data_IF_743714114846
#
_entry.id   IF_743714114846
#
_cell.length_a   1.000
_cell.length_b   1.000
_cell.length_c   1.000
_cell.angle_alpha   90.00
_cell.angle_beta   90.00
_cell.angle_gamma   90.00
#
_symmetry.space_group_name_H-M   'P 1'
#
loop_
_entity.id
_entity.type
_entity.pdbx_description
1 polymer ?
#
# COMPACT_ATOMS: atom_id res chain seq x y z
N UNK A 1 -62.37 -9.07 39.03
CA UNK A 1 -62.31 -9.79 40.53
C UNK A 1 -60.77 -9.04 40.80
N UNK A 2 -60.34 -8.16 41.70
CA UNK A 2 -60.94 -7.70 42.78
C UNK A 2 -61.24 -8.71 43.49
N UNK A 3 -60.73 -8.48 44.96
CA UNK A 3 -61.15 -8.81 46.08
C UNK A 3 -60.45 -10.33 46.32
N UNK A 4 -59.40 -10.11 47.73
CA UNK A 4 -60.56 -9.82 49.26
C UNK A 4 -59.12 -10.30 50.02
N UNK A 5 -59.28 -8.72 51.24
CA UNK A 5 -58.76 -8.88 52.44
C UNK A 5 -57.56 -9.44 52.73
N UNK A 6 -56.60 -9.51 53.82
CA UNK A 6 -56.91 -8.70 55.52
C UNK A 6 -57.02 -10.00 56.52
N UNK A 7 -56.81 -10.18 57.45
CA UNK A 7 -55.15 -9.41 58.18
C UNK A 7 -55.46 -9.55 59.75
N UNK A 8 -54.49 -9.23 60.05
CA UNK A 8 -54.41 -9.39 62.36
C UNK A 8 -53.05 -8.35 62.02
N UNK A 9 -52.67 -7.65 62.96
CA UNK A 9 -53.03 -6.99 64.24
C UNK A 9 -52.13 -7.50 65.25
N UNK A 10 -51.95 -6.81 66.35
CA UNK A 10 -51.72 -5.38 66.90
C UNK A 10 -50.39 -5.61 68.19
N UNK A 11 -50.58 -4.62 68.90
CA UNK A 11 -51.28 -3.15 69.52
C UNK A 11 -50.03 -2.63 70.51
N UNK A 12 -49.97 -1.07 70.18
CA UNK A 12 -49.84 -0.24 71.41
C UNK A 12 -48.18 -0.53 71.79
N UNK A 13 -47.42 0.77 72.81
CA UNK A 13 -47.75 1.55 73.24
C UNK A 13 -47.33 2.97 73.42
N UNK A 14 -47.29 4.24 73.61
CA UNK A 14 -47.07 5.37 73.60
C UNK A 14 -45.28 5.45 74.82
N UNK A 15 -44.36 6.26 74.85
CA UNK A 15 -43.42 7.42 75.87
C UNK A 15 -42.82 8.38 75.60
N UNK A 16 -42.66 9.68 75.76
CA UNK A 16 -41.44 10.38 75.98
C UNK A 16 -40.78 10.33 76.96
N UNK A 17 -39.00 10.71 77.42
CA UNK A 17 -38.82 11.43 77.84
C UNK A 17 -38.02 12.78 76.74
N UNK A 18 -37.51 14.11 77.42
CA UNK A 18 -37.55 14.17 78.63
C UNK A 18 -35.84 14.95 79.35
N UNK A 19 -35.69 16.22 78.68
CA UNK A 19 -34.41 16.41 79.34
C UNK A 19 -33.62 16.50 80.73
N UNK A 20 -32.85 16.29 81.00
CA UNK A 20 -32.12 16.60 82.24
C UNK A 20 -30.61 16.16 82.61
N UNK A 21 -29.93 17.49 82.83
CA UNK A 21 -28.67 18.04 83.75
C UNK A 21 -29.25 18.48 84.94
N UNK A 22 -27.60 17.79 85.72
CA UNK A 22 -26.62 18.55 85.68
C UNK A 22 -25.37 17.24 85.89
N UNK A 23 -24.32 17.66 85.73
CA UNK A 23 -22.86 18.17 86.44
C UNK A 23 -22.41 17.05 86.95
N UNK A 24 -21.47 16.04 86.57
CA UNK A 24 -20.50 15.43 87.02
C UNK A 24 -19.21 16.29 86.62
N UNK A 25 -17.99 16.40 87.18
CA UNK A 25 -17.15 16.82 87.20
C UNK A 25 -15.80 16.40 86.97
N UNK A 26 -14.57 16.05 86.11
CA UNK A 26 -13.52 15.72 86.09
C UNK A 26 -12.77 16.24 85.03
N UNK A 27 -11.34 16.96 85.45
CA UNK A 27 -10.53 17.47 84.52
C UNK A 27 -9.82 15.98 84.10
N UNK A 28 -8.49 16.55 83.49
CA UNK A 28 -7.85 15.44 82.74
C UNK A 28 -8.03 14.59 81.49
N UNK A 29 -7.67 14.13 80.68
CA UNK A 29 -6.27 14.75 80.30
C UNK A 29 -6.12 15.05 78.73
N UNK A 30 -5.55 16.46 78.18
CA UNK A 30 -5.77 16.99 77.11
C UNK A 30 -4.21 16.54 76.60
N UNK A 31 -3.72 15.55 76.87
CA UNK A 31 -2.35 14.76 76.57
C UNK A 31 -2.27 14.05 75.02
N UNK A 32 -3.12 13.17 74.55
CA UNK A 32 -3.20 11.89 73.70
C UNK A 32 -4.08 12.44 72.72
N UNK A 33 -4.63 13.76 72.56
CA UNK A 33 -5.73 13.80 71.27
C UNK A 33 -4.44 14.57 70.22
N UNK A 34 -3.33 14.95 70.44
CA UNK A 34 -2.89 15.48 69.22
C UNK A 34 -1.44 14.34 68.68
N UNK A 35 -1.45 13.63 69.62
CA UNK A 35 -0.52 12.50 68.83
C UNK A 35 -1.29 11.49 67.89
N UNK A 36 -2.56 11.05 68.38
CA UNK A 36 -3.30 10.08 67.58
C UNK A 36 -3.88 11.00 66.14
N UNK A 37 -3.67 12.12 66.29
CA UNK A 37 -4.08 12.97 64.83
C UNK A 37 -3.12 13.18 63.65
N UNK A 38 -2.06 13.38 64.17
CA UNK A 38 -0.94 13.54 63.54
C UNK A 38 -0.29 11.56 62.95
N UNK A 39 -0.38 11.07 63.44
CA UNK A 39 -0.25 9.38 62.97
C UNK A 39 -1.13 9.39 61.86
N UNK A 40 -2.48 9.60 61.90
CA UNK A 40 -3.65 8.85 60.76
C UNK A 40 -3.41 9.99 59.67
N UNK A 41 -2.44 11.22 59.83
CA UNK A 41 -3.12 12.32 58.93
C UNK A 41 -1.49 11.76 57.88
N UNK A 42 -0.36 11.24 58.72
CA UNK A 42 0.56 10.26 57.89
C UNK A 42 0.29 9.82 57.37
N UNK A 43 -0.20 8.24 57.69
CA UNK A 43 -0.60 7.24 56.88
C UNK A 43 -1.89 7.56 55.68
N UNK A 44 -2.44 8.11 55.72
CA UNK A 44 -3.12 8.97 54.58
C UNK A 44 -2.62 9.93 53.52
N UNK A 45 -1.64 10.10 54.23
CA UNK A 45 -0.57 10.76 53.03
C UNK A 45 0.17 9.78 52.20
N UNK A 46 0.43 9.17 53.11
CA UNK A 46 1.77 7.83 52.16
C UNK A 46 0.53 7.21 51.16
N UNK A 47 -0.52 6.70 51.25
CA UNK A 47 -1.22 5.77 50.27
C UNK A 47 -1.82 6.56 49.01
N UNK A 48 -1.56 7.90 49.21
CA UNK A 48 -2.21 8.72 48.39
C UNK A 48 -0.85 9.01 47.04
N UNK A 49 0.11 8.62 47.75
CA UNK A 49 1.36 8.71 46.40
C UNK A 49 1.59 7.63 45.60
N UNK A 50 0.94 6.29 46.50
CA UNK A 50 0.99 5.04 45.58
C UNK A 50 -0.20 4.56 44.57
N UNK A 51 -0.91 5.86 43.86
CA UNK A 51 -2.03 5.20 42.98
C UNK A 51 -1.35 6.12 41.49
N UNK A 52 -0.44 6.63 41.52
CA UNK A 52 -0.35 7.16 40.50
C UNK A 52 0.48 6.42 39.65
N UNK A 53 0.71 5.06 39.27
CA UNK A 53 0.85 4.22 38.23
C UNK A 53 0.00 4.05 37.69
N UNK A 54 -1.53 4.12 37.68
CA UNK A 54 -2.45 3.69 37.23
C UNK A 54 -2.61 4.40 35.50
N UNK A 55 -2.93 3.69 34.47
CA UNK A 55 -3.45 4.72 33.08
C UNK A 55 -1.84 5.00 31.92
N UNK A 56 -0.60 4.24 32.22
CA UNK A 56 -0.14 3.93 31.45
C UNK A 56 -0.86 3.22 30.35
N UNK A 57 -0.57 3.61 28.97
CA UNK A 57 -1.28 2.79 27.40
C UNK A 57 -0.41 1.95 27.77
N UNK A 58 -0.52 0.67 26.74
CA UNK A 58 0.44 0.21 25.94
C UNK A 58 0.78 0.21 24.82
N UNK A 59 2.20 0.32 24.14
CA UNK A 59 2.77 0.30 22.90
C UNK A 59 1.54 0.16 21.95
N UNK A 60 1.55 0.58 20.76
CA UNK A 60 0.52 0.61 19.40
C UNK A 60 1.20 1.23 18.33
N UNK A 61 0.77 0.09 17.18
CA UNK A 61 1.40 0.49 15.97
C UNK A 61 0.18 0.66 14.90
N UNK A 62 0.58 1.60 14.04
CA UNK A 62 -0.80 2.43 12.89
C UNK A 62 0.10 2.34 11.97
N UNK A 63 -0.79 2.25 10.61
CA UNK A 63 -0.29 1.82 9.50
C UNK A 63 -0.37 3.83 9.31
N UNK A 64 0.51 4.36 8.67
CA UNK A 64 0.09 6.18 8.44
C UNK A 64 -0.11 6.37 6.86
N UNK A 65 1.02 5.21 6.26
CA UNK A 65 0.83 5.28 4.59
C UNK A 65 1.22 4.31 4.03
N UNK A 66 0.42 3.79 2.96
CA UNK A 66 0.44 2.72 2.12
C UNK A 66 0.02 3.04 0.75
N UNK A 67 1.06 2.64 0.20
CA UNK A 67 1.23 3.24 -1.28
C UNK A 67 1.80 1.77 -2.46
N UNK A 68 1.61 2.05 -3.54
CA UNK A 68 2.57 1.25 -4.32
C UNK A 68 3.32 1.75 -5.34
N UNK A 69 4.92 1.37 -5.38
CA UNK A 69 5.47 1.84 -6.13
C UNK A 69 6.56 1.10 -6.71
N UNK A 70 7.51 1.45 -7.39
CA UNK A 70 8.19 0.52 -8.45
C UNK A 70 7.85 -0.34 -9.54
N UNK A 71 6.47 -0.14 -9.86
CA UNK A 71 5.43 -0.42 -10.90
C UNK A 71 6.47 -1.32 -12.09
N UNK A 72 6.55 -2.30 -12.83
CA UNK A 72 6.98 -2.79 -13.46
C UNK A 72 6.16 -3.83 -14.44
N UNK A 73 6.69 -3.91 -15.08
CA UNK A 73 6.26 -5.84 -15.77
C UNK A 73 6.86 -6.98 -14.77
N UNK A 74 7.76 -6.69 -13.88
CA UNK A 74 8.39 -7.60 -13.60
C UNK A 74 7.75 -7.75 -12.18
N UNK A 75 7.45 -6.84 -11.12
CA UNK A 75 6.73 -6.44 -10.02
C UNK A 75 6.47 -4.85 -9.74
N UNK A 76 6.11 -4.69 -8.39
CA UNK A 76 5.51 -3.62 -7.78
C UNK A 76 6.41 -3.65 -6.39
N UNK A 77 6.71 -2.58 -5.85
CA UNK A 77 6.93 -2.30 -4.40
C UNK A 77 5.37 -2.10 -3.69
N UNK A 78 4.71 -2.48 -2.77
CA UNK A 78 4.22 -2.54 -1.92
C UNK A 78 4.66 -1.47 -0.22
N UNK A 79 4.98 -0.39 -0.86
CA UNK A 79 5.42 0.56 0.49
C UNK A 79 4.67 0.83 1.59
N UNK A 80 5.22 0.37 2.90
CA UNK A 80 3.83 0.79 4.03
C UNK A 80 5.02 1.60 4.46
N UNK A 81 4.06 2.72 5.72
CA UNK A 81 4.79 3.21 6.38
C UNK A 81 4.18 3.34 7.77
N UNK A 82 4.59 2.64 8.80
CA UNK A 82 3.79 2.67 10.35
C UNK A 82 4.39 2.92 11.72
N UNK A 83 3.54 3.87 11.86
CA UNK A 83 3.94 4.42 13.42
C UNK A 83 4.02 3.97 14.37
N UNK A 84 4.54 3.69 15.51
CA UNK A 84 4.60 2.78 16.41
C UNK A 84 5.05 3.80 17.60
N UNK A 85 4.21 4.05 18.66
CA UNK A 85 3.67 4.47 19.84
C UNK A 85 4.28 3.94 20.73
N UNK A 86 5.28 4.64 21.53
CA UNK A 86 5.78 4.35 22.48
C UNK A 86 5.48 5.16 24.22
N UNK A 87 4.46 5.12 25.24
CA UNK A 87 3.59 5.64 26.33
C UNK A 87 4.39 5.58 27.33
N UNK A 88 5.47 4.61 27.47
CA UNK A 88 6.38 4.28 28.55
C UNK A 88 7.36 5.21 28.65
N UNK A 89 7.72 5.77 29.68
CA UNK A 89 9.13 6.66 30.02
C UNK A 89 10.18 6.34 30.35
N UNK A 90 10.90 5.13 29.45
CA UNK A 90 11.81 4.35 28.91
C UNK A 90 11.60 3.86 27.91
N UNK A 91 13.09 3.89 26.68
CA UNK A 91 12.57 3.28 25.30
C UNK A 91 12.27 1.76 25.53
N UNK A 92 11.78 1.55 23.94
CA UNK A 92 11.16 0.45 24.18
C UNK A 92 12.15 -0.71 22.87
N UNK A 93 13.03 -1.72 23.07
CA UNK A 93 13.33 -2.47 21.87
C UNK A 93 12.40 -2.94 21.04
N UNK A 94 12.36 -2.63 19.97
CA UNK A 94 11.76 -3.75 18.76
C UNK A 94 12.60 -4.64 18.37
N UNK A 95 12.13 -5.91 18.60
CA UNK A 95 13.07 -7.13 18.43
C UNK A 95 13.01 -7.52 16.84
N UNK A 96 12.03 -7.70 16.43
CA UNK A 96 12.14 -8.18 14.88
C UNK A 96 10.33 -7.53 14.29
N UNK A 97 10.38 -7.32 13.13
CA UNK A 97 8.79 -7.33 12.57
C UNK A 97 8.39 -8.55 11.63
N UNK A 98 8.10 -9.05 12.19
CA UNK A 98 7.58 -10.34 11.05
C UNK A 98 6.47 -9.61 9.87
N UNK A 99 6.74 -10.49 8.79
CA UNK A 99 5.78 -9.77 7.60
C UNK A 99 5.26 -10.72 6.40
N UNK A 100 3.98 -10.97 6.18
CA UNK A 100 3.45 -11.82 5.04
C UNK A 100 2.31 -11.00 4.11
N UNK A 101 2.76 -11.70 3.18
CA UNK A 101 1.40 -10.93 1.97
C UNK A 101 1.09 -11.63 0.95
N UNK A 102 -0.56 -12.12 1.23
CA UNK A 102 -1.18 -12.91 0.70
C UNK A 102 -2.23 -12.62 -0.51
N UNK A 103 -2.35 -13.44 -1.35
CA UNK A 103 -3.89 -12.95 -2.61
C UNK A 103 -4.37 -14.41 -2.48
N UNK A 104 -5.85 -14.04 -2.31
CA UNK A 104 -7.20 -15.06 -2.66
C UNK A 104 -6.87 -16.34 -1.54
N UNK A 105 -6.48 -16.45 -0.10
CA UNK A 105 -5.67 -16.69 1.17
C UNK A 105 -3.95 -17.51 0.49
N UNK A 106 -3.89 -17.49 -0.55
CA UNK A 106 -2.30 -18.16 -0.96
C UNK A 106 -1.56 -16.97 -0.65
N UNK A 107 -0.54 -17.60 0.05
CA UNK A 107 0.99 -17.06 0.30
C UNK A 107 1.73 -16.84 -0.56
N UNK A 108 1.94 -15.05 -1.19
CA UNK A 108 2.93 -14.95 -1.98
C UNK A 108 4.16 -14.53 -1.66
N UNK A 109 4.70 -13.56 -0.85
CA UNK A 109 5.64 -13.90 0.39
C UNK A 109 5.82 -13.96 1.74
N UNK A 110 6.73 -14.27 2.36
CA UNK A 110 6.77 -13.66 3.94
C UNK A 110 8.85 -13.16 3.85
N UNK A 111 8.50 -12.39 5.21
CA UNK A 111 9.83 -11.79 5.71
C UNK A 111 10.10 -11.54 6.92
N UNK A 112 11.15 -10.84 7.16
CA UNK A 112 11.29 -10.06 8.59
C UNK A 112 11.86 -9.08 8.69
N UNK A 113 11.97 -7.85 9.76
CA UNK A 113 13.15 -6.87 9.51
C UNK A 113 13.29 -7.18 10.79
N UNK A 114 14.79 -7.85 10.99
CA UNK A 114 15.58 -8.21 12.24
C UNK A 114 16.08 -6.99 13.13
N UNK A 115 15.73 -6.78 14.40
CA UNK A 115 16.51 -5.90 14.85
C UNK A 115 16.09 -4.67 14.22
N UNK A 116 15.05 -3.86 14.09
CA UNK A 116 14.97 -2.37 13.78
C UNK A 116 15.26 -1.19 14.96
N UNK A 117 15.27 -1.93 15.96
CA UNK A 117 16.34 -0.82 16.64
C UNK A 117 15.03 -0.53 17.98
N UNK A 118 15.28 0.86 18.62
CA UNK A 118 14.32 0.92 19.94
C UNK A 118 13.16 2.15 19.28
N UNK A 119 11.80 1.79 19.44
CA UNK A 119 11.18 3.36 19.91
C UNK A 119 11.56 4.34 21.25
N UNK A 120 11.54 5.47 20.89
CA UNK A 120 12.56 6.65 22.27
C UNK A 120 11.01 6.60 23.67
N UNK A 121 11.37 7.05 24.39
CA UNK A 121 10.72 7.41 25.91
C UNK A 121 9.96 8.45 25.16
N UNK A 122 8.15 7.74 25.74
CA UNK A 122 7.01 8.69 25.62
C UNK A 122 7.05 9.38 23.78
N UNK A 123 7.72 8.57 23.25
CA UNK A 123 7.58 9.22 21.82
C UNK A 123 7.13 7.76 20.79
N UNK A 124 7.69 8.51 19.39
CA UNK A 124 6.94 7.34 18.42
C UNK A 124 8.29 7.00 17.58
N UNK A 125 8.30 5.82 16.61
CA UNK A 125 9.24 5.74 15.62
C UNK A 125 8.25 5.17 14.15
N UNK A 126 8.76 5.53 13.29
CA UNK A 126 7.88 5.24 11.65
C UNK A 126 9.27 4.76 11.30
N UNK A 127 8.27 3.58 10.60
CA UNK A 127 9.64 2.71 10.00
C UNK A 127 9.03 1.99 8.50
N UNK A 128 9.41 1.94 7.54
CA UNK A 128 9.26 1.93 6.23
C UNK A 128 9.51 0.64 6.20
N UNK A 129 8.21 -0.13 5.73
CA UNK A 129 8.43 -1.22 5.17
C UNK A 129 8.04 -2.11 3.68
N UNK A 130 9.04 -2.19 2.80
CA UNK A 130 8.82 -1.93 1.50
C UNK A 130 8.66 -3.54 0.98
N UNK A 131 7.49 -4.33 0.92
CA UNK A 131 7.36 -5.42 0.35
C UNK A 131 7.41 -5.58 -1.26
N UNK A 132 8.29 -5.45 -1.88
CA UNK A 132 9.07 -6.14 -3.17
C UNK A 132 8.22 -7.37 -3.72
N UNK A 133 7.21 -7.61 -4.63
CA UNK A 133 6.04 -8.42 -4.93
C UNK A 133 6.57 -8.76 -6.43
N UNK A 134 7.03 -9.86 -6.76
CA UNK A 134 7.33 -10.25 -8.28
C UNK A 134 6.03 -10.91 -9.13
N UNK A 135 5.84 -10.54 -10.21
CA UNK A 135 4.31 -11.29 -10.46
C UNK A 135 4.44 -12.67 -11.07
N UNK A 136 6.09 -12.91 -11.44
CA UNK A 136 5.67 -14.15 -11.30
C UNK A 136 5.64 -15.33 -10.34
N UNK A 137 6.12 -14.97 -9.06
CA UNK A 137 5.88 -15.25 -7.73
C UNK A 137 4.13 -14.65 -7.42
N UNK A 138 3.84 -14.41 -7.79
CA UNK A 138 1.95 -14.09 -7.66
C UNK A 138 1.26 -15.06 -8.66
N UNK A 139 1.79 -15.29 -9.45
CA UNK A 139 0.94 -16.08 -11.25
C UNK A 139 1.62 -17.73 -10.85
N UNK A 140 2.26 -17.70 -9.70
CA UNK A 140 2.73 -19.22 -10.03
C UNK A 140 1.86 -19.40 -8.40
N UNK A 141 1.83 -18.61 -7.16
CA UNK A 141 1.25 -18.94 -5.83
C UNK A 141 -0.56 -19.60 -6.25
N UNK A 142 -1.01 -18.14 -7.04
CA UNK A 142 -2.45 -18.04 -7.09
C UNK A 142 -2.95 -18.80 -8.23
N UNK A 143 -3.51 -19.87 -8.44
CA UNK A 143 -4.01 -20.36 -9.72
C UNK A 143 -5.72 -19.86 -10.12
N UNK A 144 -5.01 -19.58 -11.67
CA UNK A 144 -6.62 -19.57 -12.61
C UNK A 144 -6.06 -17.75 -13.04
N UNK A 145 -4.95 -17.65 -12.50
CA UNK A 145 -4.80 -15.81 -12.43
C UNK A 145 -4.20 -15.57 -13.61
N UNK A 146 -3.95 -14.61 -14.27
CA UNK A 146 -3.63 -14.38 -16.15
C UNK A 146 -3.07 -12.63 -16.12
N UNK A 147 -2.21 -12.21 -16.53
CA UNK A 147 -1.48 -10.93 -17.15
C UNK A 147 -3.08 -9.88 -17.35
N UNK A 148 -2.72 -8.60 -16.62
CA UNK A 148 -4.00 -7.69 -17.51
C UNK A 148 -5.23 -7.63 -16.23
N UNK A 149 -5.11 -8.92 -14.72
CA UNK A 149 -5.90 -8.88 -14.19
C UNK A 149 -5.81 -7.61 -13.05
N UNK A 150 -6.72 -7.32 -11.53
CA UNK A 150 -6.47 -6.59 -10.68
C UNK A 150 -6.66 -7.74 -9.35
N UNK A 151 -6.17 -7.97 -8.46
CA UNK A 151 -5.96 -9.13 -7.42
C UNK A 151 -6.42 -8.52 -6.05
N UNK A 152 -7.15 -9.01 -5.11
CA UNK A 152 -7.01 -8.36 -3.80
C UNK A 152 -5.82 -9.42 -2.85
N UNK A 153 -4.95 -7.95 -1.92
CA UNK A 153 -3.79 -8.49 -1.61
C UNK A 153 -4.54 -8.47 0.02
N UNK A 154 -3.53 -9.05 0.98
CA UNK A 154 -3.51 -8.87 2.06
C UNK A 154 -2.27 -9.01 2.92
N UNK A 155 -1.58 -7.43 3.13
CA UNK A 155 -0.58 -7.73 4.09
C UNK A 155 -0.46 -7.83 5.56
N UNK A 156 0.22 -8.77 6.39
CA UNK A 156 0.14 -8.90 7.68
C UNK A 156 1.19 -8.89 8.44
N UNK A 157 1.01 -7.38 9.21
CA UNK A 157 2.23 -7.49 10.17
C UNK A 157 2.75 -7.98 11.47
N UNK A 158 3.44 -8.18 12.15
CA UNK A 158 3.67 -8.80 13.53
C UNK A 158 5.03 -7.71 13.99
N UNK A 159 4.52 -6.75 14.92
CA UNK A 159 5.62 -5.80 15.56
C UNK A 159 6.04 -6.44 16.76
N UNK A 160 7.15 -7.26 17.22
CA UNK A 160 7.48 -7.78 18.49
C UNK A 160 8.28 -7.25 19.16
N UNK A 161 8.03 -6.49 20.81
CA UNK A 161 8.51 -5.63 21.60
C UNK A 161 9.18 -6.11 22.80
N UNK A 162 9.89 -6.09 23.45
CA UNK A 162 10.72 -6.46 24.64
C UNK A 162 10.13 -5.44 25.87
N UNK A 163 9.29 -5.34 26.29
CA UNK A 163 8.23 -4.22 27.05
C UNK A 163 8.42 -4.42 28.51
N UNK A 164 8.93 -2.94 29.46
CA UNK A 164 9.49 -2.96 30.75
C UNK A 164 8.60 -3.97 31.62
N UNK A 165 9.54 -4.36 32.06
CA UNK A 165 9.28 -5.93 33.13
C UNK A 165 9.29 -7.50 32.68
N UNK A 166 9.51 -7.38 30.97
CA UNK A 166 9.97 -8.63 30.82
C UNK A 166 8.61 -9.39 30.09
N UNK A 167 7.59 -8.26 29.76
CA UNK A 167 6.53 -9.09 28.89
C UNK A 167 7.07 -8.91 27.47
N UNK A 168 6.77 -9.86 26.55
CA UNK A 168 6.83 -9.83 24.83
C UNK A 168 5.36 -9.44 24.55
N UNK A 169 5.08 -8.34 23.90
CA UNK A 169 4.35 -7.21 23.42
C UNK A 169 3.93 -7.76 21.83
N UNK A 170 3.64 -8.56 20.98
CA UNK A 170 2.81 -8.35 20.04
C UNK A 170 2.26 -7.04 19.50
N UNK A 171 1.93 -6.67 18.40
CA UNK A 171 1.42 -5.58 17.91
C UNK A 171 0.87 -6.13 16.13
N UNK A 172 -0.19 -7.03 16.41
CA UNK A 172 -0.45 -7.51 14.63
C UNK A 172 -0.81 -6.60 14.01
N UNK A 173 -1.28 -5.75 13.27
CA UNK A 173 -1.15 -5.12 11.58
C UNK A 173 -2.02 -6.16 10.78
N UNK A 174 -3.07 -5.63 10.15
CA UNK A 174 -3.78 -5.86 8.60
C UNK A 174 -3.19 -4.75 7.88
N UNK A 175 -3.43 -5.07 6.51
CA UNK A 175 -3.79 -4.30 5.71
C UNK A 175 -4.35 -5.05 4.18
N UNK A 176 -5.30 -4.24 3.90
CA UNK A 176 -5.84 -4.97 2.48
C UNK A 176 -5.76 -4.00 1.89
N UNK A 177 -5.39 -4.58 -0.01
CA UNK A 177 -6.07 -3.71 -0.74
C UNK A 177 -5.87 -4.36 -2.39
N UNK A 178 -5.64 -3.42 -3.29
CA UNK A 178 -5.50 -4.20 -4.58
C UNK A 178 -3.94 -4.27 -5.38
N UNK A 179 -3.80 -5.61 -6.10
CA UNK A 179 -2.51 -5.58 -6.79
C UNK A 179 -2.25 -6.12 -7.93
N UNK A 180 -2.04 -4.67 -8.91
CA UNK A 180 -2.69 -4.62 -10.50
C UNK A 180 -1.50 -5.82 -10.98
N UNK A 181 -1.52 -6.60 -11.78
CA UNK A 181 -0.21 -7.65 -12.90
C UNK A 181 -0.72 -7.12 -13.92
N UNK A 182 0.33 -6.12 -14.57
CA UNK A 182 0.04 -5.80 -15.67
C UNK A 182 0.06 -6.33 -17.02
N UNK A 183 -0.37 -6.48 -17.94
CA UNK A 183 -0.29 -6.97 -19.30
C UNK A 183 -0.18 -5.60 -20.13
N UNK A 184 1.18 -5.70 -21.13
CA UNK A 184 1.11 -4.84 -22.48
C UNK A 184 0.03 -4.95 -23.07
N UNK A 185 -0.33 -3.96 -23.36
CA UNK A 185 -1.52 -3.43 -24.67
C UNK A 185 -1.27 -4.07 -25.79
N UNK A 186 -2.31 -4.84 -26.46
CA UNK A 186 -2.30 -5.62 -27.83
C UNK A 186 -1.78 -3.88 -28.89
N UNK A 187 -0.64 -4.39 -30.22
CA UNK A 187 -0.93 -3.69 -30.90
C UNK A 187 -0.78 -3.99 -32.30
N UNK A 188 -1.57 -3.10 -33.20
CA UNK A 188 -2.13 -4.32 -34.43
C UNK A 188 -1.98 -2.93 -35.51
N UNK A 189 -1.07 -3.33 -36.32
CA UNK A 189 -1.37 -2.30 -37.52
C UNK A 189 -2.49 -2.50 -38.59
N UNK A 190 -3.42 -1.85 -38.48
CA UNK A 190 -4.99 -1.70 -39.33
C UNK A 190 -4.88 -1.25 -40.91
N UNK A 191 -4.17 0.25 -40.81
CA UNK A 191 -3.73 0.48 -42.10
C UNK A 191 -2.53 1.30 -42.31
N UNK A 192 -2.28 0.94 -43.64
CA UNK A 192 -0.41 1.52 -43.93
C UNK A 192 -1.23 2.53 -45.55
N UNK A 193 -1.20 3.63 -45.26
CA UNK A 193 -1.47 4.19 -46.38
C UNK A 193 -0.73 5.22 -47.09
N UNK A 194 -0.20 5.47 -48.26
CA UNK A 194 0.72 6.51 -48.45
C UNK A 194 0.28 7.37 -49.59
N UNK A 195 0.50 8.61 -49.18
CA UNK A 195 -0.14 9.91 -49.79
C UNK A 195 1.04 10.72 -50.94
N UNK A 196 2.12 10.21 -50.44
CA UNK A 196 2.90 10.73 -51.94
C UNK A 196 3.99 9.48 -51.61
N UNK A 197 4.40 9.36 -52.64
CA UNK A 197 5.64 8.49 -53.36
C UNK A 197 6.33 8.92 -54.34
N UNK A 198 7.60 8.89 -54.29
CA UNK A 198 8.82 9.93 -55.53
C UNK A 198 9.89 9.26 -55.15
N UNK A 199 10.90 9.10 -56.07
CA UNK A 199 12.04 8.45 -56.40
C UNK A 199 13.07 9.29 -54.92
N UNK A 200 12.67 10.58 -54.59
CA UNK A 200 13.12 11.15 -53.71
C UNK A 200 12.56 10.96 -51.64
N UNK A 201 11.29 11.06 -52.29
CA UNK A 201 9.85 10.50 -51.11
C UNK A 201 9.15 9.73 -50.68
N UNK A 202 8.97 9.46 -49.24
CA UNK A 202 7.70 8.70 -49.23
C UNK A 202 6.94 9.52 -48.16
N UNK A 203 5.61 10.02 -48.21
CA UNK A 203 4.97 10.47 -46.98
C UNK A 203 3.81 9.53 -46.99
N UNK A 204 2.93 9.14 -45.92
CA UNK A 204 2.31 8.11 -45.23
C UNK A 204 1.90 8.62 -44.23
N UNK A 205 0.52 7.75 -43.90
CA UNK A 205 -0.24 7.14 -42.60
C UNK A 205 0.19 5.74 -42.09
N UNK A 206 0.50 5.43 -40.82
CA UNK A 206 0.20 4.16 -40.20
C UNK A 206 -0.81 4.60 -39.18
N UNK A 207 -1.87 3.69 -39.28
CA UNK A 207 -2.76 3.03 -38.28
C UNK A 207 -2.66 2.04 -37.34
N UNK A 208 -2.48 1.96 -36.44
CA UNK A 208 -2.47 1.44 -35.44
C UNK A 208 -3.29 1.29 -34.16
N UNK A 209 -3.78 0.19 -34.62
CA UNK A 209 -4.56 0.06 -33.24
C UNK A 209 -4.36 -0.89 -32.16
N UNK A 210 -4.59 -0.18 -31.15
CA UNK A 210 -4.25 -0.56 -29.40
C UNK A 210 -5.14 -0.85 -28.38
N UNK A 211 -5.24 -2.29 -28.27
CA UNK A 211 -5.98 -2.46 -27.36
C UNK A 211 -6.09 -2.66 -25.72
N UNK A 212 -6.21 -2.26 -25.12
CA UNK A 212 -6.01 -2.45 -23.61
C UNK A 212 -6.38 -3.82 -23.33
N UNK A 213 -5.81 -4.47 -23.04
CA UNK A 213 -5.64 -6.09 -22.30
C UNK A 213 -5.70 -6.22 -20.85
N UNK A 214 -6.08 -5.01 -20.34
CA UNK A 214 -6.13 -5.00 -18.77
C UNK A 214 -7.04 -4.54 -18.44
N UNK A 215 -7.43 -5.27 -16.80
CA UNK A 215 -9.31 -4.90 -16.33
C UNK A 215 -8.97 -3.48 -15.17
N UNK A 216 -7.80 -2.65 -15.79
CA UNK A 216 -7.72 -1.38 -15.54
C UNK A 216 -7.56 -0.38 -16.58
N UNK A 217 -7.96 0.93 -16.66
CA UNK A 217 -7.73 2.28 -17.08
C UNK A 217 -6.06 2.40 -17.45
N UNK A 218 -5.72 1.93 -18.92
CA UNK A 218 -4.53 2.33 -19.03
C UNK A 218 -4.35 3.81 -20.21
N UNK A 219 -3.49 5.16 -19.65
CA UNK A 219 -3.18 6.16 -19.98
C UNK A 219 -1.82 5.78 -20.97
N UNK A 220 -1.20 6.37 -22.53
CA UNK A 220 -0.74 6.29 -23.54
C UNK A 220 0.13 7.65 -23.07
N UNK A 221 0.96 7.34 -21.89
CA UNK A 221 1.54 8.90 -21.81
C UNK A 221 2.37 8.92 -23.02
N UNK A 222 3.23 8.64 -23.40
CA UNK A 222 4.41 8.54 -24.44
C UNK A 222 4.53 7.71 -25.74
N UNK A 223 4.49 7.53 -26.49
CA UNK A 223 5.05 6.30 -27.89
C UNK A 223 6.29 7.17 -28.70
N UNK A 224 7.38 6.48 -28.18
CA UNK A 224 8.40 6.59 -29.06
C UNK A 224 8.55 5.39 -30.22
N UNK A 225 8.93 5.91 -31.44
CA UNK A 225 8.91 4.68 -31.90
C UNK A 225 10.17 5.13 -33.08
N UNK A 226 10.15 3.71 -34.22
CA UNK A 226 10.86 4.17 -35.09
C UNK A 226 10.98 3.01 -35.80
N UNK A 227 11.37 3.06 -37.08
CA UNK A 227 11.03 2.28 -38.18
C UNK A 227 12.59 1.94 -39.51
N UNK A 228 13.01 0.73 -39.25
CA UNK A 228 13.94 0.65 -40.13
C UNK A 228 13.44 -0.28 -41.43
N UNK A 229 14.58 -0.12 -42.81
CA UNK A 229 13.97 -1.11 -43.94
C UNK A 229 15.48 -1.59 -44.03
N UNK A 230 15.81 -2.57 -44.54
CA UNK A 230 16.96 -3.45 -44.72
C UNK A 230 18.27 -2.71 -43.78
N UNK A 231 17.92 -2.67 -42.71
CA UNK A 231 18.91 -2.34 -41.50
C UNK A 231 18.87 -0.59 -41.20
N UNK A 232 18.70 0.10 -42.42
CA UNK A 232 18.49 1.11 -42.49
C UNK A 232 17.53 2.29 -41.50
N UNK A 233 17.01 2.70 -40.37
CA UNK A 233 16.42 3.92 -39.92
C UNK A 233 15.73 4.46 -41.18
N UNK A 234 14.79 4.55 -41.02
CA UNK A 234 13.97 5.32 -42.11
C UNK A 234 12.76 6.40 -41.70
N UNK A 235 12.50 5.93 -40.46
CA UNK A 235 11.61 7.22 -39.71
C UNK A 235 11.68 6.71 -38.14
N UNK A 236 11.55 7.72 -37.41
CA UNK A 236 11.47 7.92 -36.18
C UNK A 236 10.50 8.90 -35.82
N UNK A 237 9.76 8.80 -34.51
CA UNK A 237 8.84 10.20 -33.79
C UNK A 237 8.70 10.11 -32.81
N UNK A 238 7.54 10.44 -31.76
CA UNK A 238 7.18 10.66 -30.49
C UNK A 238 5.76 11.06 -30.51
N UNK A 239 4.54 10.53 -30.14
CA UNK A 239 3.49 11.12 -29.42
C UNK A 239 3.44 11.09 -28.27
N UNK A 240 2.47 12.21 -27.51
CA UNK A 240 2.51 12.34 -25.98
C UNK A 240 1.35 12.51 -25.79
N UNK A 241 0.74 11.92 -23.92
CA UNK A 241 -0.82 11.41 -23.80
C UNK A 241 -1.60 10.75 -25.14
N UNK A 242 -0.79 9.95 -25.98
CA UNK A 242 -1.71 9.79 -27.53
C UNK A 242 -2.95 9.02 -26.69
N UNK A 243 -3.88 8.23 -25.68
CA UNK A 243 -4.91 7.94 -25.34
C UNK A 243 -4.71 7.43 -23.76
N UNK A 244 -5.67 7.38 -23.46
CA UNK A 244 -6.00 6.72 -22.74
C UNK A 244 -7.77 5.78 -22.99
N UNK A 245 -7.11 4.50 -22.00
CA UNK A 245 -7.68 3.65 -22.74
C UNK A 245 -8.52 2.58 -21.80
N UNK A 246 -9.84 2.31 -21.73
CA UNK A 246 -10.36 1.40 -20.20
C UNK A 246 -10.19 0.33 -20.77
N UNK A 247 -10.56 -0.26 -19.69
CA UNK A 247 -10.72 -2.43 -20.13
C UNK A 247 -11.54 -2.66 -21.38
N UNK A 248 -10.36 -3.47 -21.83
CA UNK A 248 -10.88 -3.90 -23.56
C UNK A 248 -11.34 -2.70 -24.20
N UNK A 249 -10.98 -1.28 -24.41
CA UNK A 249 -10.99 -0.49 -25.27
C UNK A 249 -9.62 -0.61 -26.65
N UNK A 250 -10.43 -0.51 -27.36
CA UNK A 250 -9.30 -0.33 -28.95
C UNK A 250 -9.36 0.75 -28.76
N UNK A 251 -8.04 1.78 -29.22
CA UNK A 251 -8.13 3.37 -30.06
C UNK A 251 -7.49 2.92 -31.23
N UNK A 252 -7.70 3.40 -32.47
CA UNK A 252 -6.36 3.76 -33.31
C UNK A 252 -5.52 5.12 -33.26
N UNK A 253 -5.10 4.64 -33.32
CA UNK A 253 -3.48 6.08 -33.68
C UNK A 253 -2.95 5.93 -34.92
N UNK A 254 -3.05 7.38 -35.45
CA UNK A 254 -2.48 7.64 -36.59
C UNK A 254 -0.99 8.20 -36.39
N UNK A 255 -0.71 7.98 -37.28
CA UNK A 255 1.38 8.03 -36.96
C UNK A 255 1.64 8.45 -38.14
N UNK A 256 2.18 9.33 -38.46
CA UNK A 256 2.66 10.26 -39.92
C UNK A 256 3.67 9.96 -39.68
N UNK A 257 4.17 9.02 -41.20
CA UNK A 257 5.08 8.54 -41.67
C UNK A 257 5.68 9.73 -42.86
N UNK A 258 7.23 9.97 -42.98
CA UNK A 258 7.98 10.64 -43.95
C UNK A 258 9.02 10.45 -43.46
N UNK A 259 9.75 9.82 -44.96
CA UNK A 259 10.85 8.69 -45.18
C UNK A 259 11.85 9.89 -45.78
N UNK A 260 12.85 10.32 -45.63
CA UNK A 260 13.80 10.98 -45.89
C UNK A 260 14.80 10.86 -47.62
N UNK A 261 15.56 11.58 -48.61
CA UNK A 261 15.85 10.89 -49.44
C UNK A 261 16.81 10.04 -49.14
N UNK A 262 17.65 10.68 -48.24
CA UNK A 262 19.15 9.57 -48.06
C UNK A 262 18.16 8.59 -46.94
N UNK A 263 18.07 8.12 -46.24
CA UNK A 263 17.58 7.22 -45.59
C UNK A 263 17.26 6.38 -46.31
N UNK A 264 16.11 6.75 -47.57
CA UNK A 264 15.22 6.08 -48.19
C UNK A 264 16.52 5.49 -49.50
N UNK A 265 17.66 6.75 -49.84
CA UNK A 265 18.47 5.86 -51.19
C UNK A 265 19.28 4.72 -49.98
N UNK A 266 19.89 5.10 -48.87
CA UNK A 266 20.36 4.06 -48.42
C UNK A 266 19.52 2.94 -48.00
N UNK A 267 18.83 2.76 -47.36
CA UNK A 267 17.80 1.56 -47.57
C UNK A 267 17.80 0.64 -48.39
N UNK A 268 17.39 1.62 -49.77
CA UNK A 268 17.47 0.66 -50.79
C UNK A 268 18.69 0.08 -51.13
N UNK A 269 19.80 0.58 -51.16
CA UNK A 269 21.38 0.40 -51.54
C UNK A 269 21.84 -0.74 -50.03
N UNK A 270 21.03 -0.90 -49.46
CA UNK A 270 21.44 -1.77 -48.27
C UNK A 270 20.39 -2.92 -48.61
N UNK A 271 19.01 -2.87 -48.95
CA UNK A 271 18.54 -4.20 -49.65
C UNK A 271 18.81 -4.66 -50.83
N UNK A 272 19.52 -4.12 -51.81
CA UNK A 272 20.50 -4.25 -53.04
C UNK A 272 21.22 -5.53 -52.74
N UNK A 273 21.92 -5.21 -51.35
CA UNK A 273 23.69 -5.81 -51.19
C UNK A 273 22.77 -6.63 -49.83
N UNK A 274 21.81 -6.53 -49.45
CA UNK A 274 21.31 -8.18 -48.67
C UNK A 274 20.60 -9.15 -49.21
N UNK A 275 20.77 -10.41 -49.55
CA UNK A 275 20.19 -11.26 -49.59
C UNK A 275 18.68 -11.78 -49.33
N UNK A 276 18.60 -11.02 -47.89
CA UNK A 276 17.33 -11.02 -47.69
C UNK A 276 16.48 -9.37 -46.94
N UNK A 277 15.40 -8.70 -47.78
CA UNK A 277 15.08 -7.65 -47.40
C UNK A 277 14.22 -7.79 -46.49
N UNK A 278 14.47 -7.02 -44.98
CA UNK A 278 13.69 -6.70 -43.84
C UNK A 278 12.89 -5.45 -43.72
N UNK A 279 12.30 -5.69 -43.14
CA UNK A 279 11.77 -4.37 -42.52
C UNK A 279 11.49 -4.51 -40.69
N UNK A 280 11.51 -3.78 -39.84
CA UNK A 280 11.47 -3.61 -38.52
C UNK A 280 10.44 -2.22 -37.97
N UNK A 281 9.88 -2.34 -36.80
CA UNK A 281 9.07 -1.18 -35.81
C UNK A 281 9.37 -1.76 -34.65
N UNK A 282 10.27 -1.11 -34.46
CA UNK A 282 9.87 -0.92 -32.78
C UNK A 282 9.62 0.55 -32.28
N UNK A 283 9.68 0.59 -30.39
CA UNK A 283 9.22 1.70 -29.87
C UNK A 283 9.04 1.37 -28.31
N UNK A 284 9.09 2.56 -27.78
CA UNK A 284 8.92 2.53 -26.50
C UNK A 284 7.85 3.23 -25.95
N UNK A 285 7.36 2.32 -24.82
CA UNK A 285 5.33 2.82 -24.50
C UNK A 285 5.31 3.25 -23.36
N UNK A 286 5.59 4.67 -22.77
CA UNK A 286 5.33 4.82 -21.59
C UNK A 286 3.76 4.84 -21.24
N UNK A 287 3.54 4.29 -19.61
CA UNK A 287 2.62 3.77 -19.28
C UNK A 287 1.67 4.21 -17.65
N UNK A 288 0.50 5.06 -17.93
CA UNK A 288 0.11 6.10 -16.78
C UNK A 288 -1.09 4.90 -16.67
N UNK A 289 -0.90 4.28 -15.42
CA UNK A 289 -1.82 3.92 -14.41
C UNK A 289 -2.58 4.70 -13.24
N UNK A 290 -3.47 4.42 -12.70
CA UNK A 290 -4.17 4.27 -10.77
C UNK A 290 -3.55 4.06 -10.26
N UNK A 291 -2.49 2.94 -10.54
CA UNK A 291 -1.37 2.32 -9.25
C UNK A 291 0.11 2.80 -9.73
N UNK A 292 0.44 3.75 -10.80
CA UNK A 292 1.98 4.31 -10.72
C UNK A 292 1.84 4.16 -12.35
N UNK A 293 3.04 4.86 -12.55
CA UNK A 293 3.78 5.30 -14.15
C UNK A 293 4.78 4.10 -14.43
N UNK A 294 5.07 3.66 -16.00
CA UNK A 294 6.06 2.89 -15.70
C UNK A 294 6.47 2.90 -17.70
N UNK A 295 7.53 3.13 -17.63
CA UNK A 295 7.71 2.42 -19.18
C UNK A 295 7.93 0.92 -19.61
N UNK A 296 7.30 0.41 -20.56
CA UNK A 296 7.53 -0.98 -20.99
C UNK A 296 8.72 -0.66 -21.90
N UNK A 297 9.51 -2.50 -21.94
CA UNK A 297 10.99 -1.98 -22.58
C UNK A 297 10.47 -2.32 -24.28
N UNK A 298 11.57 -2.00 -25.16
CA UNK A 298 11.52 -1.78 -25.98
C UNK A 298 10.56 -2.52 -26.96
N UNK A 299 9.39 -2.47 -27.29
CA UNK A 299 8.81 -4.28 -28.07
C UNK A 299 9.01 -3.37 -29.75
N UNK A 300 9.11 -4.54 -30.13
CA UNK A 300 9.29 -4.92 -32.07
C UNK A 300 7.76 -5.20 -32.03
N UNK A 301 7.11 -4.32 -33.22
CA UNK A 301 5.43 -4.05 -33.05
C UNK A 301 5.17 -5.50 -34.18
N UNK A 302 6.51 -4.66 -35.01
CA UNK A 302 6.37 -5.32 -36.61
C UNK A 302 7.53 -5.91 -37.16
N UNK A 303 7.77 -7.03 -37.51
CA UNK A 303 8.99 -7.42 -38.75
C UNK A 303 8.70 -8.17 -39.66
N UNK A 304 9.39 -8.37 -40.91
CA UNK A 304 9.26 -9.56 -41.78
C UNK A 304 10.88 -9.54 -42.27
N UNK A 305 10.93 -10.62 -41.63
CA UNK A 305 11.80 -11.76 -42.47
C UNK A 305 11.10 -12.32 -43.24
N UNK A 306 12.29 -12.60 -44.99
CA UNK A 306 11.63 -13.61 -45.62
C UNK A 306 11.64 -15.13 -45.25
N UNK A 307 10.94 -16.00 -44.75
CA UNK A 307 10.74 -17.39 -44.84
C UNK A 307 11.35 -18.13 -46.15
N UNK A 308 12.26 -18.79 -46.03
CA UNK A 308 13.57 -19.73 -47.03
C UNK A 308 12.18 -20.69 -47.21
#
# INVERSE_FOLDING_TARGET
MRETNMAYAARIDEATPGGGNPGASRAWDSRHAMTRSVLTALLMGVVALLTGCGVLGKPSANIVDATLSDLSLEGVTVALKVDVKNPYPIAVPLTNVEYSLASREESILTGALEKPGSIPARGSKTLDVPLRVKFADVLAAVEGLKLGAVVPYAVNMNFNLDVPGGEKLSLPLKKEGELPIPNVPEVRVSEVRWDEVSVLSAKGLIKLDVTNTNEFDVGLAKLAYAMSVGGTKVVSGKLSDAASLSPGQTKTLEIPVKISPASLGLAVVNMLKSSNPSYEVVGDLGIKTRFGDFELPTKRFASKERSR
#
